data_IF_851918287289
#
_entry.id   IF_851918287289
#
_cell.length_a   1.000
_cell.length_b   1.000
_cell.length_c   1.000
_cell.angle_alpha   90.00
_cell.angle_beta   90.00
_cell.angle_gamma   90.00
#
_symmetry.space_group_name_H-M   'P 1'
#
loop_
_entity.id
_entity.type
_entity.pdbx_description
1 polymer ?
#
# COMPACT_ATOMS: atom_id res chain seq x y z
N UNK A 1 -28.90 -39.35 -21.53
CA UNK A 1 -30.19 -38.91 -21.50
C UNK A 1 -31.42 -39.39 -21.96
N UNK A 2 -32.42 -38.90 -22.10
CA UNK A 2 -33.93 -39.12 -22.35
C UNK A 2 -34.60 -38.23 -22.55
N UNK A 3 -35.57 -38.66 -23.06
CA UNK A 3 -36.80 -38.00 -23.80
C UNK A 3 -38.18 -38.50 -23.62
N UNK A 4 -38.64 -38.02 -22.94
CA UNK A 4 -40.03 -38.08 -22.52
C UNK A 4 -41.23 -37.33 -22.78
N UNK A 5 -42.17 -38.18 -24.07
CA UNK A 5 -43.06 -37.24 -24.95
C UNK A 5 -44.84 -37.27 -24.11
N UNK A 6 -45.61 -36.89 -24.43
CA UNK A 6 -46.51 -36.80 -24.33
C UNK A 6 -47.29 -36.70 -22.56
N UNK A 7 -46.00 -35.48 -22.34
CA UNK A 7 -46.19 -35.19 -20.33
C UNK A 7 -47.52 -34.44 -20.35
N UNK A 8 -48.45 -35.32 -19.23
CA UNK A 8 -49.34 -34.79 -19.28
C UNK A 8 -49.43 -33.35 -18.08
N UNK A 9 -48.74 -33.80 -17.16
CA UNK A 9 -47.92 -32.96 -15.70
C UNK A 9 -47.15 -33.00 -15.72
N UNK A 10 -46.56 -31.49 -16.20
CA UNK A 10 -45.21 -30.77 -16.24
C UNK A 10 -44.47 -30.85 -14.56
N UNK A 11 -45.15 -30.36 -13.67
CA UNK A 11 -44.50 -30.34 -12.47
C UNK A 11 -44.42 -31.22 -11.76
N UNK A 12 -44.96 -32.63 -12.20
CA UNK A 12 -43.96 -33.87 -11.86
C UNK A 12 -42.33 -33.97 -12.05
N UNK A 13 -42.32 -32.94 -12.55
CA UNK A 13 -40.51 -32.85 -13.02
C UNK A 13 -40.14 -31.11 -12.87
N UNK A 14 -41.16 -30.54 -12.13
CA UNK A 14 -40.73 -29.10 -11.24
C UNK A 14 -40.67 -27.96 -12.62
N UNK A 15 -41.23 -28.41 -13.63
CA UNK A 15 -41.60 -27.47 -14.94
C UNK A 15 -42.32 -26.67 -14.84
N UNK A 16 -43.25 -26.54 -13.77
CA UNK A 16 -44.41 -25.46 -13.62
C UNK A 16 -43.82 -24.66 -12.49
N UNK A 17 -42.96 -24.57 -11.96
CA UNK A 17 -42.13 -23.75 -11.12
C UNK A 17 -39.99 -24.21 -10.97
N UNK A 18 -40.00 -23.94 -12.29
CA UNK A 18 -38.46 -24.05 -12.58
C UNK A 18 -38.02 -23.67 -11.95
N UNK A 19 -36.62 -24.16 -11.61
CA UNK A 19 -35.16 -24.12 -10.97
C UNK A 19 -34.48 -22.78 -11.59
N UNK A 20 -34.63 -22.96 -12.51
CA UNK A 20 -34.15 -21.66 -13.58
C UNK A 20 -34.73 -22.11 -15.11
N UNK A 21 -34.88 -20.39 -15.75
CA UNK A 21 -34.96 -20.06 -17.31
C UNK A 21 -33.61 -19.62 -18.01
N UNK A 22 -33.22 -20.19 -19.06
CA UNK A 22 -32.13 -19.70 -19.83
C UNK A 22 -32.57 -19.58 -21.08
N UNK A 23 -32.20 -18.42 -21.29
CA UNK A 23 -32.90 -17.89 -22.87
C UNK A 23 -31.22 -17.88 -23.54
N UNK A 24 -31.32 -18.51 -24.72
CA UNK A 24 -29.85 -18.19 -25.69
C UNK A 24 -30.31 -17.38 -26.83
N UNK A 25 -30.04 -16.60 -27.10
CA UNK A 25 -30.21 -15.52 -27.95
C UNK A 25 -29.24 -15.20 -28.79
N UNK A 26 -29.20 -15.88 -30.51
CA UNK A 26 -28.12 -16.00 -31.22
C UNK A 26 -27.84 -14.67 -32.27
N UNK A 27 -27.16 -14.10 -32.82
CA UNK A 27 -26.54 -13.15 -33.56
C UNK A 27 -27.59 -12.98 -34.48
N UNK A 28 -28.16 -13.81 -35.28
CA UNK A 28 -29.02 -13.93 -36.16
C UNK A 28 -30.62 -13.39 -35.18
N UNK A 29 -30.86 -13.34 -34.11
CA UNK A 29 -31.93 -12.95 -33.74
C UNK A 29 -32.86 -14.11 -33.50
N UNK A 30 -32.16 -15.57 -33.64
CA UNK A 30 -33.07 -16.67 -33.56
C UNK A 30 -32.91 -16.35 -32.10
N UNK A 31 -33.63 -17.45 -31.06
CA UNK A 31 -33.36 -18.11 -29.33
C UNK A 31 -34.22 -19.28 -28.98
N UNK A 32 -33.81 -19.92 -28.47
CA UNK A 32 -33.62 -21.01 -27.68
C UNK A 32 -33.77 -20.96 -26.34
N UNK A 33 -35.20 -21.92 -26.04
CA UNK A 33 -35.07 -21.69 -23.88
C UNK A 33 -35.47 -22.53 -23.87
N UNK A 34 -34.48 -22.73 -22.61
CA UNK A 34 -34.44 -23.76 -21.91
C UNK A 34 -35.27 -23.91 -20.41
N UNK A 35 -36.24 -24.67 -20.27
CA UNK A 35 -36.48 -24.25 -18.69
C UNK A 35 -36.22 -25.72 -18.26
N UNK A 36 -35.87 -25.21 -16.64
CA UNK A 36 -35.16 -26.22 -15.84
C UNK A 36 -35.85 -26.47 -14.76
N UNK A 37 -36.10 -27.81 -14.85
CA UNK A 37 -36.93 -28.34 -13.37
C UNK A 37 -36.40 -29.24 -12.49
N UNK A 38 -36.42 -29.86 -11.95
CA UNK A 38 -36.37 -30.79 -10.81
C UNK A 38 -34.62 -31.85 -11.35
N UNK A 39 -34.38 -32.16 -10.23
CA UNK A 39 -33.07 -33.16 -10.15
C UNK A 39 -33.66 -34.96 -9.92
N UNK A 40 -33.58 -35.54 -10.98
CA UNK A 40 -33.93 -36.99 -10.40
C UNK A 40 -32.88 -37.68 -9.27
N UNK A 41 -33.74 -38.18 -8.30
CA UNK A 41 -32.96 -38.40 -6.98
C UNK A 41 -32.08 -40.03 -7.19
N UNK A 42 -32.81 -40.32 -8.11
CA UNK A 42 -32.20 -41.68 -8.81
C UNK A 42 -30.89 -41.83 -9.43
N UNK A 43 -31.30 -41.12 -10.11
CA UNK A 43 -30.08 -41.07 -11.99
C UNK A 43 -29.34 -39.41 -11.36
N UNK A 44 -29.36 -38.79 -10.97
CA UNK A 44 -29.09 -37.44 -10.77
C UNK A 44 -28.89 -36.37 -11.85
N UNK A 45 -29.51 -36.74 -13.14
CA UNK A 45 -30.38 -35.95 -14.24
C UNK A 45 -31.12 -34.94 -13.56
N UNK A 46 -31.01 -33.81 -14.69
CA UNK A 46 -31.94 -32.86 -14.56
C UNK A 46 -32.91 -32.90 -15.46
N UNK A 47 -34.38 -32.88 -15.41
CA UNK A 47 -35.39 -32.18 -16.43
C UNK A 47 -35.11 -30.95 -16.74
N UNK A 48 -35.69 -30.90 -18.06
CA UNK A 48 -35.29 -29.56 -18.82
C UNK A 48 -36.26 -30.05 -20.01
N UNK A 49 -37.39 -28.69 -20.02
CA UNK A 49 -37.97 -28.48 -21.70
C UNK A 49 -37.49 -27.68 -22.24
N UNK A 50 -37.59 -27.47 -24.05
CA UNK A 50 -36.84 -26.46 -24.49
C UNK A 50 -38.29 -25.74 -25.61
N UNK A 51 -38.37 -24.21 -24.81
CA UNK A 51 -39.28 -22.81 -26.36
C UNK A 51 -40.41 -23.53 -25.70
N UNK A 52 -40.43 -23.69 -24.52
CA UNK A 52 -41.72 -23.91 -23.52
C UNK A 52 -42.97 -24.98 -23.78
N UNK A 53 -42.11 -25.88 -24.70
CA UNK A 53 -43.16 -27.65 -24.99
C UNK A 53 -42.75 -28.04 -23.68
N UNK A 54 -43.47 -27.79 -22.59
CA UNK A 54 -43.43 -29.30 -21.40
C UNK A 54 -43.79 -29.99 -21.64
N UNK A 55 -44.45 -30.39 -22.83
CA UNK A 55 -45.11 -31.59 -23.39
C UNK A 55 -43.76 -32.47 -23.93
N UNK A 56 -43.10 -32.21 -23.93
CA UNK A 56 -41.68 -33.13 -24.10
C UNK A 56 -40.69 -32.53 -23.32
N UNK A 57 -39.96 -33.75 -22.14
CA UNK A 57 -39.17 -33.52 -21.21
C UNK A 57 -38.43 -34.06 -21.92
N UNK A 58 -36.53 -33.73 -21.51
CA UNK A 58 -35.24 -34.13 -21.70
C UNK A 58 -35.21 -34.13 -20.25
N UNK A 59 -33.82 -34.83 -20.36
CA UNK A 59 -33.22 -35.52 -19.07
C UNK A 59 -31.60 -34.94 -19.09
N UNK A 60 -30.96 -34.34 -19.07
CA UNK A 60 -29.32 -34.30 -18.88
C UNK A 60 -28.81 -34.30 -18.10
N UNK A 61 -27.92 -34.55 -17.89
CA UNK A 61 -26.84 -35.01 -17.06
C UNK A 61 -25.91 -33.80 -16.56
N UNK A 62 -25.76 -32.69 -17.59
CA UNK A 62 -25.64 -31.01 -16.91
C UNK A 62 -26.23 -30.41 -15.55
N UNK A 63 -25.75 -30.22 -15.09
CA UNK A 63 -25.94 -29.57 -13.82
C UNK A 63 -26.47 -27.86 -14.25
N UNK A 64 -27.19 -27.72 -14.43
CA UNK A 64 -27.61 -26.23 -15.24
C UNK A 64 -28.09 -25.47 -13.89
N UNK A 65 -28.50 -26.22 -12.92
CA UNK A 65 -29.06 -25.62 -11.35
C UNK A 65 -27.53 -24.79 -10.55
N UNK A 66 -26.87 -25.87 -10.90
CA UNK A 66 -25.46 -25.33 -9.80
C UNK A 66 -24.53 -24.01 -11.09
N UNK A 67 -24.71 -24.24 -12.27
CA UNK A 67 -24.22 -23.44 -13.61
C UNK A 67 -24.58 -21.69 -13.59
N UNK A 68 -26.10 -21.95 -13.23
CA UNK A 68 -27.08 -20.91 -13.29
C UNK A 68 -27.41 -20.52 -12.21
N UNK A 69 -27.34 -20.83 -11.07
CA UNK A 69 -27.32 -20.53 -9.91
C UNK A 69 -26.62 -18.86 -8.79
N UNK A 70 -25.47 -18.44 -9.79
CA UNK A 70 -24.90 -17.33 -9.66
C UNK A 70 -25.67 -16.38 -9.72
N UNK A 71 -24.86 -15.12 -8.88
CA UNK A 71 -25.74 -13.73 -9.08
C UNK A 71 -24.75 -12.90 -10.01
N UNK A 72 -25.51 -11.98 -9.74
CA UNK A 72 -24.56 -11.22 -11.02
C UNK A 72 -23.11 -10.76 -11.13
N UNK A 73 -22.66 -11.08 -10.06
CA UNK A 73 -21.24 -10.67 -9.53
C UNK A 73 -20.44 -12.59 -9.55
N UNK A 74 -20.76 -13.17 -9.94
CA UNK A 74 -19.97 -14.39 -10.34
C UNK A 74 -19.71 -14.19 -11.88
N UNK A 75 -20.62 -13.70 -12.92
CA UNK A 75 -20.68 -13.23 -14.07
C UNK A 75 -19.80 -12.24 -14.57
N UNK A 76 -20.28 -10.99 -13.88
CA UNK A 76 -19.83 -9.85 -14.58
C UNK A 76 -18.34 -9.15 -13.97
N UNK A 77 -17.73 -8.94 -14.19
CA UNK A 77 -16.37 -8.04 -13.70
C UNK A 77 -16.71 -6.72 -13.12
N UNK A 78 -16.63 -6.76 -11.81
CA UNK A 78 -16.84 -5.94 -10.82
C UNK A 78 -15.76 -4.71 -10.34
N UNK A 79 -16.69 -3.52 -10.29
CA UNK A 79 -15.63 -2.75 -9.31
C UNK A 79 -14.41 -3.12 -8.35
N UNK A 80 -12.91 -2.98 -8.98
CA UNK A 80 -12.06 -3.04 -8.02
C UNK A 80 -11.31 -1.95 -7.47
N UNK A 81 -11.07 -2.12 -5.82
CA UNK A 81 -10.45 -0.76 -5.33
C UNK A 81 -8.93 -0.68 -6.20
N UNK A 82 -8.49 0.49 -6.26
CA UNK A 82 -7.74 1.16 -7.51
C UNK A 82 -6.46 0.15 -6.60
N UNK A 83 -5.22 -0.56 -7.50
CA UNK A 83 -4.09 -0.72 -6.86
C UNK A 83 -3.33 0.56 -6.93
N UNK A 84 -2.56 1.04 -5.27
CA UNK A 84 -2.34 2.24 -5.26
C UNK A 84 -1.01 1.93 -4.46
N UNK A 85 0.37 2.33 -5.30
CA UNK A 85 1.78 2.17 -4.88
C UNK A 85 1.74 2.94 -3.61
N UNK A 86 1.70 2.91 -2.23
CA UNK A 86 2.07 3.47 -1.30
C UNK A 86 2.87 5.04 -1.62
N UNK A 87 4.32 4.67 -1.97
CA UNK A 87 5.24 5.83 -2.00
C UNK A 87 4.70 6.76 -2.81
N UNK A 88 4.28 6.23 -4.21
CA UNK A 88 3.17 7.26 -4.48
C UNK A 88 2.30 8.46 -4.71
N UNK A 89 2.05 7.77 -3.00
CA UNK A 89 0.79 9.00 -2.02
C UNK A 89 1.56 10.10 -2.06
N UNK A 90 0.75 11.75 -2.71
CA UNK A 90 1.38 12.81 -2.35
C UNK A 90 0.60 13.61 -1.18
N UNK A 91 -0.53 13.21 -1.32
CA UNK A 91 -2.04 13.73 -0.27
C UNK A 91 -2.47 12.83 0.40
N UNK A 92 -2.99 12.78 1.71
CA UNK A 92 -4.36 11.95 2.46
C UNK A 92 -5.52 12.86 2.93
N UNK A 93 -6.51 13.27 3.00
CA UNK A 93 -7.33 13.95 3.06
C UNK A 93 -8.79 13.07 3.82
N UNK A 94 -8.52 12.70 5.02
CA UNK A 94 -9.81 12.40 6.16
C UNK A 94 -10.62 12.96 6.61
N UNK A 95 -11.83 13.12 6.13
CA UNK A 95 -12.93 14.13 6.49
C UNK A 95 -13.90 13.61 7.35
N UNK A 96 -14.24 13.66 8.41
CA UNK A 96 -14.94 13.20 9.56
C UNK A 96 -16.07 13.78 10.44
N UNK A 97 -16.66 13.80 11.22
CA UNK A 97 -17.40 14.53 12.22
C UNK A 97 -16.40 15.42 12.87
N UNK A 98 -16.20 14.71 13.38
CA UNK A 98 -14.92 15.19 14.41
C UNK A 98 -13.37 14.83 14.04
N UNK A 99 -12.36 15.23 14.33
CA UNK A 99 -11.41 14.77 14.05
C UNK A 99 -10.69 14.60 12.95
N UNK A 100 -11.23 15.62 11.64
CA UNK A 100 -10.54 16.12 10.07
C UNK A 100 -9.33 15.99 10.14
N UNK A 101 -8.87 15.52 8.95
CA UNK A 101 -7.10 15.90 8.74
C UNK A 101 -6.72 16.04 7.64
N UNK A 102 -5.72 16.52 6.87
CA UNK A 102 -4.82 16.29 5.83
C UNK A 102 -3.64 16.36 6.23
N UNK A 103 -3.08 15.15 5.60
CA UNK A 103 -1.69 15.06 5.57
C UNK A 103 -0.95 15.37 4.12
N UNK A 104 -0.12 15.77 3.91
CA UNK A 104 -0.01 16.19 2.18
C UNK A 104 2.19 16.48 2.27
N UNK A 105 2.91 15.91 1.66
CA UNK A 105 4.05 16.25 0.94
C UNK A 105 3.92 17.66 0.15
N UNK A 106 5.13 18.15 0.45
CA UNK A 106 5.40 19.25 -0.09
C UNK A 106 6.17 19.45 -1.09
N UNK A 107 6.61 18.28 -1.92
CA UNK A 107 6.99 17.90 -2.90
C UNK A 107 8.38 17.77 -3.28
N UNK A 108 9.26 18.52 -2.29
CA UNK A 108 10.34 19.08 -1.94
C UNK A 108 11.91 18.26 -1.58
N UNK A 109 10.66 17.22 -0.58
CA UNK A 109 12.19 15.54 -0.34
C UNK A 109 10.96 14.75 0.67
N UNK A 110 11.41 13.63 0.29
CA UNK A 110 10.84 12.17 0.47
C UNK A 110 10.12 12.55 2.17
N UNK A 111 11.10 13.66 2.68
CA UNK A 111 10.75 14.12 4.40
C UNK A 111 9.93 14.92 4.75
N UNK A 112 9.34 15.74 3.45
CA UNK A 112 8.85 16.82 3.73
C UNK A 112 7.05 17.13 3.69
N UNK A 113 7.03 15.71 4.68
CA UNK A 113 5.61 15.68 5.13
C UNK A 113 5.21 16.81 6.08
N UNK A 114 3.98 16.76 6.44
CA UNK A 114 2.67 17.91 6.90
C UNK A 114 1.67 17.35 7.17
N UNK A 115 1.39 17.56 8.40
CA UNK A 115 -0.10 17.20 8.79
C UNK A 115 -1.02 18.66 9.05
N UNK A 116 -2.28 18.72 8.69
CA UNK A 116 -3.20 19.67 9.17
C UNK A 116 -4.48 19.39 9.78
N UNK A 117 -4.94 19.43 10.90
CA UNK A 117 -6.17 19.29 11.40
C UNK A 117 -6.81 20.93 10.92
N UNK A 118 -8.37 20.16 10.00
CA UNK A 118 -9.17 21.14 9.86
C UNK A 118 -8.21 22.66 8.72
N UNK A 119 -8.78 23.71 9.48
CA UNK A 119 -8.44 25.00 8.90
C UNK A 119 -7.16 25.59 9.88
N UNK A 120 -6.88 24.83 10.91
CA UNK A 120 -5.43 24.62 11.59
C UNK A 120 -4.05 24.76 10.86
N UNK A 121 -3.02 25.18 11.58
CA UNK A 121 -1.80 25.87 11.19
C UNK A 121 -1.23 24.30 11.16
N UNK A 122 -0.48 24.08 9.34
CA UNK A 122 0.13 22.98 9.31
C UNK A 122 1.40 22.57 10.12
N UNK A 123 1.47 21.18 10.64
CA UNK A 123 3.18 20.81 11.60
C UNK A 123 3.02 19.99 10.89
N UNK A 124 4.49 19.89 11.15
CA UNK A 124 5.44 18.63 10.53
C UNK A 124 5.33 17.15 10.93
N UNK A 125 5.14 16.85 10.13
CA UNK A 125 4.22 14.97 10.18
C UNK A 125 5.31 14.32 10.55
N UNK A 126 5.54 13.51 11.37
CA UNK A 126 6.30 12.32 11.32
C UNK A 126 6.20 11.05 10.32
N UNK A 127 7.53 10.64 9.12
CA UNK A 127 7.78 10.17 8.46
C UNK A 127 7.12 8.78 8.48
N UNK A 128 7.46 8.28 9.24
CA UNK A 128 7.01 6.86 9.73
C UNK A 128 5.76 6.69 10.24
N UNK A 129 4.86 7.32 10.87
CA UNK A 129 3.48 7.31 10.84
C UNK A 129 2.92 7.63 9.65
N UNK A 130 3.32 8.89 8.83
CA UNK A 130 3.11 8.73 7.29
C UNK A 130 2.88 7.78 6.22
N UNK A 131 4.30 6.91 6.62
CA UNK A 131 4.38 5.91 5.58
C UNK A 131 3.62 4.71 6.50
N UNK A 132 2.91 4.52 7.60
CA UNK A 132 1.90 3.63 7.96
C UNK A 132 0.60 3.81 7.40
N UNK A 133 0.67 5.40 7.42
CA UNK A 133 -1.04 5.74 6.49
C UNK A 133 -1.13 5.51 5.52
N UNK A 134 0.07 5.80 4.37
CA UNK A 134 0.25 5.19 3.04
C UNK A 134 0.13 3.75 2.78
N UNK A 135 0.84 3.23 3.64
CA UNK A 135 0.53 1.29 3.42
C UNK A 135 -0.94 1.11 3.70
N UNK A 136 -1.82 2.12 4.55
CA UNK A 136 -3.00 1.42 5.16
C UNK A 136 -3.86 2.12 4.38
N UNK A 137 -3.89 3.16 3.39
CA UNK A 137 -4.72 3.23 2.15
C UNK A 137 -4.21 2.60 0.98
N UNK A 138 -3.14 2.46 1.01
CA UNK A 138 -2.98 1.34 -0.62
C UNK A 138 -3.20 -0.46 -0.64
N UNK A 139 -2.92 -0.75 0.86
CA UNK A 139 -3.40 -1.92 1.37
C UNK A 139 -5.27 -2.30 1.41
N UNK A 140 -6.21 -1.02 1.01
CA UNK A 140 -7.86 -1.44 0.92
C UNK A 140 -7.64 -1.99 0.45
N UNK A 141 -8.78 -2.88 0.04
CA UNK A 141 -9.56 -3.55 -0.96
C UNK A 141 -10.86 -3.78 -0.01
N UNK A 142 -11.69 -4.36 -1.46
CA UNK A 142 -13.23 -4.70 -1.29
C UNK A 142 -13.58 -6.28 -0.68
N UNK A 143 -13.77 -6.05 0.29
CA UNK A 143 -14.48 -7.37 0.98
C UNK A 143 -15.68 -8.06 1.04
N UNK A 144 -16.67 -7.41 0.12
CA UNK A 144 -17.77 -7.16 -0.16
C UNK A 144 -18.46 -6.32 -1.27
N UNK A 145 -19.79 -7.28 -1.99
CA UNK A 145 -20.11 -6.76 -3.20
C UNK A 145 -21.68 -6.92 -2.95
N UNK A 146 -22.39 -5.60 -2.94
CA UNK A 146 -24.09 -5.85 -2.52
C UNK A 146 -24.47 -5.36 -3.65
N UNK A 147 -24.69 -4.25 -4.09
CA UNK A 147 -25.08 -3.69 -5.43
C UNK A 147 -24.15 -2.85 -6.38
N UNK A 148 -24.62 -3.42 -7.68
CA UNK A 148 -23.77 -2.82 -8.79
C UNK A 148 -24.94 -1.56 -9.34
N UNK A 149 -25.68 -1.67 -8.98
CA UNK A 149 -26.52 -0.10 -9.59
C UNK A 149 -27.53 0.45 -8.63
N UNK A 150 -26.35 0.97 -7.22
CA UNK A 150 -27.16 1.43 -6.39
C UNK A 150 -27.78 3.15 -6.26
N UNK A 151 -29.23 3.01 -6.10
CA UNK A 151 -29.66 4.30 -6.18
C UNK A 151 -30.06 4.57 -4.80
N UNK A 152 -30.13 4.16 -3.99
CA UNK A 152 -30.89 4.54 -2.54
C UNK A 152 -29.48 4.54 -1.73
N UNK A 153 -28.58 5.49 -1.46
CA UNK A 153 -27.57 5.64 -0.88
C UNK A 153 -27.91 6.08 0.56
N UNK A 154 -28.65 6.56 1.02
CA UNK A 154 -29.38 6.88 2.39
C UNK A 154 -29.59 5.72 2.93
N UNK A 155 -30.09 4.68 2.49
CA UNK A 155 -30.18 3.47 3.13
C UNK A 155 -28.89 2.69 3.56
N UNK A 156 -27.67 3.32 3.09
CA UNK A 156 -26.58 2.71 3.53
C UNK A 156 -25.43 3.36 4.32
N UNK A 157 -26.09 4.60 4.40
CA UNK A 157 -25.25 5.91 4.94
C UNK A 157 -24.65 6.61 4.20
N UNK A 158 -24.41 6.69 2.88
CA UNK A 158 -23.72 7.27 1.87
C UNK A 158 -23.81 8.55 1.44
N UNK A 159 -25.26 8.74 1.74
CA UNK A 159 -25.96 10.03 1.41
C UNK A 159 -24.97 11.37 2.10
N UNK A 160 -24.80 10.87 3.27
CA UNK A 160 -23.68 11.54 4.83
C UNK A 160 -22.82 10.06 5.22
N UNK A 161 -21.76 10.48 4.28
CA UNK A 161 -21.17 9.20 5.34
C UNK A 161 -20.50 9.90 6.23
N UNK A 162 -20.21 8.62 7.35
CA UNK A 162 -19.01 8.65 8.39
C UNK A 162 -17.77 8.93 8.05
N UNK A 163 -17.32 9.10 7.29
CA UNK A 163 -15.64 9.57 6.56
C UNK A 163 -15.77 9.37 5.37
N UNK A 164 -15.16 10.52 4.64
CA UNK A 164 -14.40 10.45 3.52
C UNK A 164 -13.10 10.88 3.25
N UNK A 165 -12.57 9.84 2.64
CA UNK A 165 -10.94 9.47 2.12
C UNK A 165 -10.99 9.90 1.00
N UNK A 166 -10.00 10.83 0.40
CA UNK A 166 -9.59 11.54 -0.93
C UNK A 166 -8.06 11.23 -0.38
N UNK A 167 -7.86 10.29 -1.54
CA UNK A 167 -5.92 9.90 -2.00
C UNK A 167 -5.71 10.99 -3.26
N UNK A 168 -4.64 11.63 -3.35
CA UNK A 168 -3.98 11.83 -4.10
C UNK A 168 -2.44 11.11 -4.56
N UNK A 169 -2.63 10.44 -5.56
CA UNK A 169 -1.46 9.64 -5.91
C UNK A 169 -1.33 9.49 -7.44
N UNK A 170 0.27 8.97 -7.73
CA UNK A 170 0.45 8.77 -9.30
C UNK A 170 0.87 7.41 -9.79
N UNK A 171 0.35 7.37 -10.82
CA UNK A 171 0.11 5.85 -11.38
C UNK A 171 1.07 5.98 -12.76
N UNK A 172 2.07 4.71 -12.86
CA UNK A 172 2.56 5.22 -14.08
C UNK A 172 1.54 3.77 -15.59
N UNK A 173 1.37 4.62 -16.26
CA UNK A 173 0.67 4.35 -17.07
C UNK A 173 1.29 3.88 -18.25
N UNK A 174 1.10 2.90 -19.59
CA UNK A 174 2.11 2.51 -20.65
C UNK A 174 1.42 3.92 -21.61
N UNK A 175 3.00 4.98 -22.34
CA UNK A 175 2.58 5.90 -22.97
C UNK A 175 1.97 5.25 -24.76
N UNK A 176 0.92 5.63 -24.59
CA UNK A 176 0.31 5.55 -26.18
C UNK A 176 1.80 5.68 -27.18
N UNK A 177 2.34 4.98 -27.61
CA UNK A 177 3.32 4.83 -28.91
C UNK A 177 2.30 5.84 -30.50
N UNK A 178 2.07 7.09 -30.59
CA UNK A 178 1.66 7.59 -31.16
C UNK A 178 2.85 7.27 -32.59
N UNK A 179 2.87 6.34 -33.26
CA UNK A 179 3.55 6.32 -34.33
C UNK A 179 2.90 6.11 -35.82
N UNK A 180 2.17 7.69 -36.20
CA UNK A 180 2.00 7.72 -37.74
C UNK A 180 3.04 8.33 -38.14
N UNK A 181 4.18 7.57 -38.61
CA UNK A 181 4.87 7.75 -40.15
C UNK A 181 4.49 6.34 -40.54
N UNK A 182 3.48 6.55 -41.98
CA UNK A 182 4.03 5.79 -43.14
C UNK A 182 5.36 6.17 -43.52
N UNK A 183 5.86 5.21 -43.45
CA UNK A 183 7.22 4.84 -44.18
C UNK A 183 7.10 3.56 -45.08
N UNK A 184 7.03 3.52 -45.95
CA UNK A 184 7.28 2.62 -47.57
C UNK A 184 8.90 2.11 -47.63
N UNK A 185 9.91 1.07 -47.21
CA UNK A 185 10.51 0.41 -47.39
C UNK A 185 10.97 -0.58 -47.02
N UNK A 186 10.73 -1.82 -48.04
CA UNK A 186 11.60 -2.80 -48.32
C UNK A 186 12.53 -3.82 -47.12
N UNK A 187 12.03 -4.79 -47.24
CA UNK A 187 13.12 -6.12 -46.69
C UNK A 187 14.10 -5.88 -46.43
N UNK A 188 14.56 -6.17 -44.94
CA UNK A 188 15.91 -7.19 -44.72
C UNK A 188 16.17 -8.05 -43.55
N UNK A 189 15.80 -9.04 -43.65
CA UNK A 189 15.65 -9.83 -42.46
C UNK A 189 17.00 -9.75 -41.84
N UNK A 190 17.03 -9.77 -40.39
CA UNK A 190 18.02 -10.13 -39.40
C UNK A 190 17.65 -9.83 -38.13
N UNK A 191 17.56 -11.30 -37.79
CA UNK A 191 17.08 -11.57 -36.18
C UNK A 191 17.93 -10.87 -35.25
N UNK A 192 17.11 -9.81 -34.22
CA UNK A 192 17.49 -9.53 -33.02
C UNK A 192 16.46 -9.54 -32.00
N UNK A 193 16.53 -9.51 -31.22
CA UNK A 193 15.36 -9.76 -30.16
C UNK A 193 15.04 -8.51 -29.56
N UNK A 194 14.05 -7.77 -30.16
CA UNK A 194 13.63 -6.79 -29.89
C UNK A 194 12.96 -6.65 -28.67
N UNK A 195 13.41 -6.08 -27.99
CA UNK A 195 13.54 -5.81 -26.51
C UNK A 195 12.65 -4.31 -26.58
N UNK A 196 11.01 -4.52 -27.08
CA UNK A 196 10.50 -2.78 -27.03
C UNK A 196 10.38 -2.37 -25.65
N UNK A 197 11.29 -1.23 -25.34
CA UNK A 197 10.83 -0.46 -24.27
C UNK A 197 9.58 0.22 -23.85
N UNK A 198 9.14 -0.99 -23.30
CA UNK A 198 7.61 -0.03 -23.09
C UNK A 198 7.80 1.26 -22.11
N UNK A 199 7.65 2.34 -22.65
CA UNK A 199 7.81 3.82 -21.98
C UNK A 199 6.80 3.78 -21.16
N UNK A 200 6.76 4.37 -20.09
CA UNK A 200 5.86 4.54 -19.07
C UNK A 200 5.72 6.23 -18.55
N UNK A 201 4.57 6.75 -18.61
CA UNK A 201 3.97 7.56 -18.02
C UNK A 201 3.53 8.19 -16.99
N UNK A 202 4.24 8.59 -15.76
CA UNK A 202 3.73 8.83 -14.24
C UNK A 202 2.07 10.12 -14.71
N UNK A 203 1.19 9.63 -14.35
CA UNK A 203 -0.28 10.33 -14.41
C UNK A 203 -0.74 10.97 -13.10
N UNK A 204 -1.70 11.64 -12.65
CA UNK A 204 -2.09 12.24 -11.45
C UNK A 204 -3.15 11.80 -11.57
N UNK A 205 -3.67 11.00 -10.28
CA UNK A 205 -5.06 10.44 -9.67
C UNK A 205 -5.51 10.82 -8.89
N UNK A 206 -6.51 11.17 -8.40
CA UNK A 206 -7.29 11.17 -7.32
C UNK A 206 -8.22 9.87 -7.09
N UNK A 207 -8.59 9.62 -5.74
CA UNK A 207 -9.16 8.37 -5.35
C UNK A 207 -10.09 9.13 -4.16
N UNK A 208 -11.28 9.45 -4.68
CA UNK A 208 -12.69 9.36 -3.31
C UNK A 208 -13.16 7.78 -2.89
N UNK A 209 -13.42 7.64 -1.76
CA UNK A 209 -13.69 6.70 -0.80
C UNK A 209 -14.65 6.97 0.01
N UNK A 210 -15.96 7.01 0.22
CA UNK A 210 -17.08 7.28 1.38
C UNK A 210 -17.33 6.10 1.70
N UNK A 211 -17.33 6.35 3.30
CA UNK A 211 -17.82 5.22 4.56
C UNK A 211 -18.71 5.33 5.02
N UNK A 212 -19.82 4.74 4.65
CA UNK A 212 -20.89 4.79 5.05
C UNK A 212 -21.37 4.16 6.71
N UNK A 213 -22.70 3.59 6.70
CA UNK A 213 -23.19 2.28 8.67
C UNK A 213 -22.15 1.18 7.62
N UNK A 214 -22.29 0.57 9.04
CA UNK A 214 -21.78 -1.15 8.95
C UNK A 214 -22.91 -1.85 8.64
N UNK A 215 -22.76 -3.00 7.78
CA UNK A 215 -23.73 -3.68 7.22
C UNK A 215 -23.98 -5.37 8.34
N UNK A 216 -24.68 -5.33 8.79
CA UNK A 216 -24.77 -5.88 10.27
C UNK A 216 -24.66 -7.55 10.18
N UNK A 217 -24.87 -7.42 8.85
CA UNK A 217 -24.96 -9.16 8.40
C UNK A 217 -23.07 -9.73 8.24
N UNK A 218 -22.66 -8.92 8.02
CA UNK A 218 -20.94 -9.68 7.83
C UNK A 218 -19.69 -8.57 8.29
N UNK A 219 -20.37 -7.32 8.96
CA UNK A 219 -19.63 -6.76 9.61
C UNK A 219 -18.95 -5.30 9.22
N UNK A 220 -18.60 -5.85 7.63
CA UNK A 220 -18.53 -4.63 6.89
C UNK A 220 -18.93 -3.13 7.09
N UNK A 221 -18.52 -2.37 6.22
CA UNK A 221 -18.43 -0.76 6.08
C UNK A 221 -19.28 -0.61 4.45
N UNK A 222 -20.21 -0.43 4.66
CA UNK A 222 -20.48 0.13 3.37
C UNK A 222 -19.85 1.29 2.96
N UNK A 223 -19.17 0.76 1.71
CA UNK A 223 -18.61 2.00 0.77
C UNK A 223 -19.19 2.17 -0.60
N UNK A 224 -18.17 2.95 -1.56
CA UNK A 224 -18.54 3.65 -2.56
C UNK A 224 -17.45 4.23 -3.08
N UNK A 225 -16.71 3.91 -4.50
CA UNK A 225 -15.33 4.70 -4.77
C UNK A 225 -16.35 6.07 -5.90
N UNK A 226 -15.89 7.89 -5.83
CA UNK A 226 -16.06 8.68 -6.18
C UNK A 226 -17.84 8.73 -6.64
N UNK A 227 -17.77 8.42 -8.23
CA UNK A 227 -19.34 8.73 -8.69
C UNK A 227 -19.81 7.40 -9.23
N UNK A 228 -19.33 5.92 -8.88
CA UNK A 228 -19.21 5.02 -9.12
C UNK A 228 -20.88 4.52 -8.34
N UNK A 229 -21.41 3.49 -9.83
CA UNK A 229 -23.11 3.29 -8.47
C UNK A 229 -22.83 1.78 -8.40
N UNK A 230 -22.01 1.14 -8.08
CA UNK A 230 -21.49 -0.23 -7.31
C UNK A 230 -21.63 0.12 -5.67
N UNK A 231 -22.34 -0.56 -4.83
CA UNK A 231 -22.06 -0.64 -3.60
C UNK A 231 -21.39 -1.74 -2.92
N UNK A 232 -20.16 -1.33 -2.40
CA UNK A 232 -19.23 -2.50 -1.80
C UNK A 232 -19.23 -2.54 -0.33
N UNK A 233 -18.15 -3.33 0.05
CA UNK A 233 -17.71 -3.48 1.83
C UNK A 233 -16.47 -3.33 1.71
N UNK A 234 -16.13 -2.61 3.28
CA UNK A 234 -14.24 -2.63 3.12
C UNK A 234 -14.51 -3.58 4.80
N UNK A 235 -13.62 -4.10 5.11
CA UNK A 235 -13.58 -4.73 6.44
C UNK A 235 -13.51 -3.63 7.47
N UNK A 236 -13.86 -3.79 8.71
CA UNK A 236 -13.46 -2.83 9.87
C UNK A 236 -12.43 -2.42 10.64
N UNK A 237 -11.67 -3.53 10.08
CA UNK A 237 -10.39 -3.40 10.97
C UNK A 237 -9.45 -2.84 9.52
N UNK A 238 -9.92 -2.88 8.64
CA UNK A 238 -8.83 -2.33 7.31
C UNK A 238 -9.29 -0.85 7.46
N UNK A 239 -10.24 -0.37 8.01
CA UNK A 239 -10.59 1.06 8.25
C UNK A 239 -10.64 1.93 9.70
N UNK A 240 -10.00 0.67 10.64
CA UNK A 240 -9.96 1.25 12.34
C UNK A 240 -8.83 2.41 11.91
N UNK A 241 -7.88 2.25 11.43
CA UNK A 241 -6.87 3.31 11.32
C UNK A 241 -7.37 4.58 11.15
N UNK A 242 -7.95 4.69 10.07
CA UNK A 242 -8.88 6.16 9.22
C UNK A 242 -10.14 6.63 10.06
N UNK A 243 -10.88 5.54 10.71
CA UNK A 243 -11.87 6.36 11.12
C UNK A 243 -11.62 6.45 12.47
N UNK A 244 -10.35 5.98 13.61
CA UNK A 244 -10.08 6.86 14.77
C UNK A 244 -9.06 7.27 14.81
N UNK A 245 -8.01 7.77 13.55
CA UNK A 245 -6.88 8.19 13.43
C UNK A 245 -7.16 9.90 13.94
N UNK A 246 -6.56 10.78 14.18
CA UNK A 246 -6.06 12.08 14.69
C UNK A 246 -5.18 12.93 13.69
N UNK A 247 -5.29 13.92 13.75
CA UNK A 247 -3.94 14.96 13.03
C UNK A 247 -2.54 14.73 13.97
N UNK A 248 -3.10 14.78 15.56
CA UNK A 248 -1.75 14.39 16.29
C UNK A 248 -1.18 13.13 16.13
N UNK A 249 -2.04 12.15 15.55
CA UNK A 249 -0.81 11.04 15.35
C UNK A 249 0.32 10.70 14.49
N UNK A 250 0.05 11.69 13.63
CA UNK A 250 1.25 12.16 12.73
C UNK A 250 2.23 13.29 12.78
N UNK A 251 1.58 13.93 13.78
CA UNK A 251 2.66 15.40 14.32
C UNK A 251 3.73 14.24 14.66
N UNK A 252 5.11 15.31 14.09
CA UNK A 252 6.57 14.96 14.53
C UNK A 252 6.50 15.37 16.26
N UNK A 253 6.43 14.36 16.93
CA UNK A 253 5.82 14.61 18.36
C UNK A 253 7.37 14.61 19.19
N UNK A 254 9.18 14.79 18.33
CA UNK A 254 10.05 15.01 18.71
C UNK A 254 10.44 16.34 18.63
N UNK A 255 11.14 16.80 20.00
CA UNK A 255 11.29 18.29 20.51
C UNK A 255 12.60 18.83 19.62
N UNK A 256 13.59 17.78 19.04
CA UNK A 256 14.71 17.88 18.55
C UNK A 256 15.36 16.47 17.65
N UNK A 257 16.17 16.75 16.87
CA UNK A 257 16.38 15.63 16.25
C UNK A 257 18.17 15.37 15.93
N UNK A 258 18.54 15.92 16.81
CA UNK A 258 19.82 16.51 16.74
C UNK A 258 20.54 15.47 17.40
N UNK A 259 22.09 15.02 16.55
CA UNK A 259 22.67 13.70 17.45
C UNK A 259 23.73 14.11 18.25
N UNK A 260 23.86 13.67 18.82
CA UNK A 260 25.47 13.65 19.58
C UNK A 260 26.77 14.34 18.52
N UNK A 261 26.85 13.60 17.71
CA UNK A 261 27.82 14.06 17.08
C UNK A 261 27.42 15.55 16.43
N UNK A 262 26.25 16.37 16.59
CA UNK A 262 26.34 17.88 15.70
C UNK A 262 26.58 18.76 16.60
N UNK A 263 26.53 18.07 18.53
CA UNK A 263 26.40 18.64 19.31
C UNK A 263 27.41 19.43 19.61
N UNK A 264 27.42 21.51 19.41
CA UNK A 264 28.70 21.82 20.15
C UNK A 264 28.70 22.39 21.63
N UNK A 265 27.77 22.79 22.11
CA UNK A 265 26.88 22.79 23.62
C UNK A 265 25.40 22.86 23.90
N UNK A 266 25.20 22.56 24.84
CA UNK A 266 24.06 22.24 25.62
C UNK A 266 23.58 22.91 27.18
N UNK A 267 23.23 24.00 27.25
CA UNK A 267 23.41 24.85 28.28
C UNK A 267 21.99 24.22 29.10
N UNK A 268 22.09 23.83 30.25
CA UNK A 268 21.44 23.67 31.21
C UNK A 268 21.36 24.39 32.28
N UNK A 269 19.38 25.01 32.65
CA UNK A 269 19.73 26.19 33.75
C UNK A 269 18.89 25.10 34.21
N UNK A 270 19.16 24.85 35.48
CA UNK A 270 18.99 24.22 36.67
C UNK A 270 18.83 24.81 38.20
N UNK A 271 17.63 25.36 38.87
CA UNK A 271 17.57 26.02 39.80
C UNK A 271 18.22 27.20 40.13
N UNK A 272 18.55 28.08 38.85
CA UNK A 272 19.66 29.46 38.45
C UNK A 272 20.42 29.07 38.52
N UNK A 273 21.16 27.98 38.22
CA UNK A 273 22.47 27.57 37.61
C UNK A 273 22.50 27.05 36.51
N UNK A 274 23.59 27.54 35.57
CA UNK A 274 23.83 26.79 34.19
C UNK A 274 24.64 26.25 34.33
N UNK A 275 24.60 25.11 33.64
CA UNK A 275 25.75 24.04 33.58
C UNK A 275 25.51 24.05 31.85
N UNK A 276 27.04 24.26 31.35
CA UNK A 276 27.22 24.27 29.94
C UNK A 276 28.18 22.63 29.72
N UNK A 277 27.57 21.91 28.85
CA UNK A 277 27.65 20.85 28.43
C UNK A 277 28.45 20.82 27.03
N UNK A 278 29.39 20.48 26.99
CA UNK A 278 30.63 21.07 25.26
C UNK A 278 31.52 19.32 25.31
N UNK A 279 30.85 19.14 23.76
CA UNK A 279 31.57 17.92 23.03
C UNK A 279 32.84 18.83 22.47
N UNK A 280 33.89 18.19 22.64
CA UNK A 280 35.27 18.53 21.85
C UNK A 280 36.03 17.38 21.42
N UNK A 281 36.17 17.07 19.89
CA UNK A 281 36.49 16.10 19.01
C UNK A 281 38.05 16.78 18.77
N UNK A 282 39.45 15.92 18.71
CA UNK A 282 40.39 15.99 18.78
C UNK A 282 41.53 15.09 17.73
N UNK A 283 42.08 15.45 16.76
CA UNK A 283 42.78 14.86 16.61
C UNK A 283 43.93 14.04 16.96
N UNK A 284 44.89 13.07 17.59
CA UNK A 284 45.67 12.51 17.99
C UNK A 284 46.34 11.63 17.01
N UNK A 285 47.81 11.84 17.03
CA UNK A 285 48.57 10.94 16.44
C UNK A 285 49.04 9.46 17.07
N UNK A 286 48.82 8.54 15.98
CA UNK A 286 49.25 7.27 16.75
C UNK A 286 50.35 6.85 17.30
N UNK A 287 51.27 6.99 18.24
CA UNK A 287 52.87 6.63 18.23
C UNK A 287 52.68 5.24 18.15
N UNK A 288 53.50 4.48 16.96
CA UNK A 288 53.40 3.11 16.89
C UNK A 288 54.85 2.97 18.02
N UNK A 289 54.05 1.81 19.41
CA UNK A 289 55.07 0.92 19.87
C UNK A 289 55.97 0.50 19.02
N UNK A 290 57.03 0.87 19.19
CA UNK A 290 57.82 0.22 18.80
C UNK A 290 58.21 -1.40 19.82
N UNK A 291 57.42 -2.50 20.23
CA UNK A 291 58.07 -3.69 19.98
C UNK A 291 59.26 -4.42 19.38
N UNK A 292 60.15 -4.38 21.25
CA UNK A 292 61.30 -5.14 20.62
C UNK A 292 61.21 -6.51 19.98
N UNK A 293 61.54 -6.52 18.77
CA UNK A 293 61.97 -7.88 18.40
C UNK A 293 62.66 -8.93 18.95
N UNK A 294 62.71 -9.59 19.94
CA UNK A 294 63.47 -10.95 20.26
C UNK A 294 63.88 -11.63 19.14
N UNK A 295 65.16 -11.66 18.86
CA UNK A 295 65.79 -12.48 17.59
C UNK A 295 65.23 -14.42 17.86
N UNK A 296 65.12 -14.63 17.03
CA UNK A 296 65.26 -16.29 16.65
C UNK A 296 66.00 -16.33 15.05
N UNK A 297 67.13 -16.79 15.35
CA UNK A 297 68.11 -17.71 14.04
C UNK A 297 67.20 -18.73 13.33
N UNK A 298 67.25 -18.69 12.66
CA UNK A 298 67.22 -19.92 11.07
C UNK A 298 67.20 -19.57 9.88
N UNK A 299 68.39 -19.74 9.37
CA UNK A 299 69.35 -19.89 7.76
C UNK A 299 68.44 -20.20 7.07
N UNK A 300 68.19 -20.02 6.26
CA UNK A 300 68.26 -21.13 4.40
C UNK A 300 68.94 -19.71 3.35
N UNK A 301 69.57 -20.25 2.35
CA UNK A 301 69.57 -19.03 1.04
C UNK A 301 69.02 -19.93 0.16
N UNK A 302 68.64 -18.48 -0.73
CA UNK A 302 68.85 -18.79 -2.04
C UNK A 302 68.65 -17.73 -3.37
N UNK A 303 70.04 -17.64 -4.10
CA UNK A 303 69.57 -16.13 -4.86
C UNK A 303 68.19 -15.79 -5.49
N UNK A 304 67.99 -14.65 -5.81
CA UNK A 304 67.66 -14.29 -7.12
C UNK A 304 67.15 -12.69 -7.37
N UNK A 305 68.23 -12.02 -8.15
CA UNK A 305 67.73 -10.84 -8.81
C UNK A 305 66.98 -10.43 -9.39
N UNK A 306 66.20 -8.88 -8.61
CA UNK A 306 65.24 -8.52 -9.67
C UNK A 306 65.25 -6.91 -9.31
N UNK A 307 66.27 -5.93 -9.97
CA UNK A 307 65.98 -4.13 -9.58
C UNK A 307 64.45 -4.14 -9.94
N UNK A 308 63.66 -3.86 -9.15
CA UNK A 308 62.84 -2.72 -9.57
C UNK A 308 62.36 -1.50 -8.61
N UNK A 309 63.31 -0.77 -8.69
CA UNK A 309 62.78 1.27 -7.99
C UNK A 309 61.18 0.70 -7.38
N UNK A 310 61.31 0.92 -6.10
CA UNK A 310 59.89 1.75 -5.78
C UNK A 310 59.99 3.27 -5.23
N UNK A 311 59.55 4.24 -5.74
CA UNK A 311 59.44 5.09 -5.56
C UNK A 311 58.56 5.48 -3.80
N UNK A 312 58.78 6.49 -3.04
CA UNK A 312 58.66 7.02 -2.04
C UNK A 312 57.26 6.71 -1.54
N UNK A 313 57.06 5.49 -0.19
CA UNK A 313 56.12 5.18 0.15
C UNK A 313 55.86 6.85 1.28
N UNK A 314 54.91 7.25 0.99
CA UNK A 314 54.57 8.76 1.54
C UNK A 314 53.93 8.08 3.30
N UNK A 315 54.67 8.42 3.93
CA UNK A 315 54.38 7.93 5.79
C UNK A 315 53.32 8.69 6.19
N UNK A 316 52.05 8.37 5.82
CA UNK A 316 50.65 8.65 5.91
C UNK A 316 50.61 8.13 7.54
N UNK A 317 50.89 9.35 8.69
CA UNK A 317 50.56 9.59 9.57
C UNK A 317 49.43 8.90 10.52
N UNK A 318 48.97 8.04 10.83
CA UNK A 318 47.84 7.75 11.16
C UNK A 318 47.26 7.91 12.32
N UNK A 319 46.13 9.46 12.39
CA UNK A 319 45.39 9.77 13.60
C UNK A 319 44.13 9.00 13.76
N UNK A 320 44.19 9.08 15.28
CA UNK A 320 43.11 8.88 15.86
C UNK A 320 42.16 9.68 16.75
N UNK A 321 40.81 10.12 15.93
CA UNK A 321 39.70 11.06 16.40
C UNK A 321 39.66 10.50 17.84
N UNK A 322 39.80 11.47 18.95
CA UNK A 322 39.34 11.15 20.43
C UNK A 322 38.49 12.10 20.67
N UNK A 323 37.28 11.55 21.41
CA UNK A 323 36.04 12.47 21.75
C UNK A 323 35.93 12.88 23.21
N UNK A 324 35.91 13.87 23.52
CA UNK A 324 36.11 14.57 25.37
C UNK A 324 34.89 15.09 25.19
N UNK A 325 34.29 14.84 26.74
CA UNK A 325 33.51 15.33 27.07
C UNK A 325 33.49 16.75 28.25
N UNK A 326 32.91 17.52 28.05
CA UNK A 326 32.84 18.70 29.68
C UNK A 326 31.96 18.82 30.13
N UNK A 327 31.46 19.47 31.09
CA UNK A 327 30.26 19.93 32.19
C UNK A 327 31.17 21.39 32.71
N UNK A 328 31.10 22.73 32.38
CA UNK A 328 31.32 23.61 32.97
C UNK A 328 32.90 23.67 32.69
N UNK A 329 33.38 23.10 31.45
CA UNK A 329 35.24 23.33 31.58
C UNK A 329 36.04 22.55 32.36
N UNK A 330 35.24 21.01 33.27
CA UNK A 330 35.66 20.12 33.73
C UNK A 330 35.22 19.06 33.02
N UNK A 331 36.14 18.04 32.59
CA UNK A 331 35.78 16.67 31.92
C UNK A 331 34.82 15.99 32.65
N UNK A 332 34.31 15.16 32.05
CA UNK A 332 32.52 14.31 32.31
C UNK A 332 33.15 13.38 31.67
N UNK A 333 32.10 12.95 32.67
CA UNK A 333 32.60 11.27 32.44
C UNK A 333 31.46 10.77 31.17
N UNK A 334 31.78 10.00 30.18
CA UNK A 334 31.49 9.70 29.02
C UNK A 334 30.33 9.55 29.09
N UNK A 335 30.18 7.89 29.87
CA UNK A 335 28.69 7.55 29.41
C UNK A 335 27.73 8.16 30.25
N UNK A 336 27.87 8.71 31.55
CA UNK A 336 26.90 9.83 31.84
C UNK A 336 26.72 11.20 30.94
N UNK A 337 27.31 11.64 30.50
CA UNK A 337 27.07 12.45 29.39
C UNK A 337 26.25 12.22 28.47
N UNK A 338 26.70 10.99 28.16
CA UNK A 338 26.08 10.48 26.60
C UNK A 338 24.44 9.95 27.31
N UNK A 339 24.20 9.31 28.24
CA UNK A 339 23.13 9.06 28.99
C UNK A 339 22.36 10.00 29.51
N UNK A 340 22.78 11.16 29.58
CA UNK A 340 22.00 12.88 29.75
C UNK A 340 21.76 13.33 28.76
N UNK A 341 22.73 13.34 27.50
CA UNK A 341 22.23 13.82 26.46
C UNK A 341 20.93 13.31 25.33
N UNK A 342 21.05 11.69 25.60
CA UNK A 342 20.01 10.58 24.95
C UNK A 342 18.81 10.78 25.54
N UNK A 343 18.69 11.38 27.12
CA UNK A 343 17.38 11.78 27.62
C UNK A 343 16.87 13.06 27.01
N UNK A 344 17.98 13.78 27.15
CA UNK A 344 17.23 15.13 26.94
C UNK A 344 16.76 14.92 25.08
N UNK A 345 17.54 14.21 24.26
CA UNK A 345 17.53 14.37 23.29
C UNK A 345 16.00 13.39 22.67
N UNK A 346 15.96 12.48 23.44
CA UNK A 346 14.31 11.61 23.54
C UNK A 346 13.15 12.84 24.01
N UNK A 347 13.45 13.86 24.27
CA UNK A 347 12.13 14.23 24.82
C UNK A 347 11.16 14.33 23.36
N UNK A 348 9.59 14.00 23.93
CA UNK A 348 8.73 14.05 22.72
C UNK A 348 7.58 14.73 23.48
N UNK A 349 6.93 15.20 22.22
CA UNK A 349 5.02 15.74 22.68
C UNK A 349 4.61 14.47 23.18
N UNK A 350 3.28 14.26 24.29
CA UNK A 350 3.19 13.59 24.62
C UNK A 350 1.01 13.69 24.30
N UNK A 351 0.62 14.82 23.98
CA UNK A 351 -0.29 15.71 24.07
C UNK A 351 -0.13 17.62 23.73
N UNK A 352 -1.16 17.64 23.08
CA UNK A 352 -1.46 19.34 22.59
C UNK A 352 -2.59 19.54 23.79
N UNK A 353 -1.91 20.83 24.42
CA UNK A 353 -2.85 22.07 25.18
C UNK A 353 -3.36 22.48 24.31
N UNK A 354 -4.85 22.41 24.27
CA UNK A 354 -5.97 23.03 24.33
C UNK A 354 -6.18 24.31 24.81
#
# INVERSE_FOLDING_TARGET
DRTLTDVEDPGEYGLDVPANVIEVVKTDGDSEKITVGDKNSSTGNTYICLNDDASTVYTTSTDFGSTFSGGLYNYAESESYPTITSSTISKIVVKKDNNSYTVTNNGKSSTGWYVQEEDNKKQEADSTQVGTLQSTVAGLSFAGYYNYNCTDWAAYGLEKPKMTLTVDYTEEVEAESTDDTESDSEANTNDTEDSSETTTQAVDKELDLYVGNVNETDGNYYVRLGDSSELHGISQASLETLLNGKAFDYWKTSIDSMTISDLDHLDVIYQGTTYTLKRVVTEEKVEKDKSEDTDNDADNDADDDTDADSEDADDEEETKTVTTYYVNDQEADSDNFTAFYRAAAAMVCQSRLE
#
